data_IF_503070243461
#
_entry.id   IF_503070243461
#
_cell.length_a   1.000
_cell.length_b   1.000
_cell.length_c   1.000
_cell.angle_alpha   90.00
_cell.angle_beta   90.00
_cell.angle_gamma   90.00
#
_symmetry.space_group_name_H-M   'P 1'
#
loop_
_entity.id
_entity.type
_entity.pdbx_description
1 polymer ?
#
# COMPACT_ATOMS: atom_id res chain seq x y z
N UNK A 1 30.31 -8.90 9.77
CA UNK A 1 29.54 -7.97 8.85
C UNK A 1 29.80 -7.15 9.08
N UNK A 2 29.94 -6.07 8.24
CA UNK A 2 29.81 -4.78 8.54
C UNK A 2 28.55 -4.23 7.86
N UNK A 3 27.06 -3.21 8.25
CA UNK A 3 26.65 -3.13 7.90
C UNK A 3 27.01 -1.62 6.94
N UNK A 4 26.71 -1.82 5.68
CA UNK A 4 26.98 -0.41 4.73
C UNK A 4 26.28 0.35 4.39
N UNK A 5 24.68 -0.69 4.06
CA UNK A 5 23.66 0.07 3.88
C UNK A 5 22.87 0.24 4.62
N UNK A 6 22.94 1.30 5.63
CA UNK A 6 21.89 1.01 6.84
C UNK A 6 20.49 1.44 6.31
N UNK A 7 20.04 2.21 5.58
CA UNK A 7 18.70 2.27 5.26
C UNK A 7 18.27 0.68 4.47
N UNK A 8 18.74 0.30 3.86
CA UNK A 8 18.10 -1.40 3.22
C UNK A 8 17.79 -2.13 4.50
N UNK A 9 18.82 -2.19 5.21
CA UNK A 9 18.95 -2.67 6.08
C UNK A 9 18.01 -2.76 7.54
N UNK A 10 17.34 -1.47 7.46
CA UNK A 10 16.20 -1.30 8.20
C UNK A 10 15.03 -1.25 7.64
N UNK A 11 15.28 -1.18 7.16
CA UNK A 11 13.70 -0.85 5.92
C UNK A 11 13.12 -2.17 5.60
N UNK A 12 14.21 -3.00 5.30
CA UNK A 12 14.17 -4.85 4.90
C UNK A 12 13.50 -5.21 6.70
N UNK A 13 14.05 -5.18 7.20
CA UNK A 13 13.44 -5.31 8.79
C UNK A 13 12.40 -5.10 9.37
N UNK A 14 12.18 -3.58 9.09
CA UNK A 14 11.00 -3.64 9.04
C UNK A 14 9.79 -4.27 8.10
N UNK A 15 10.15 -4.06 6.76
CA UNK A 15 9.07 -5.34 5.88
C UNK A 15 8.84 -6.70 6.50
N UNK A 16 10.56 -7.40 7.29
CA UNK A 16 10.12 -8.63 7.74
C UNK A 16 9.14 -8.60 9.00
N UNK A 17 9.42 -7.64 10.13
CA UNK A 17 8.81 -7.62 11.16
C UNK A 17 6.86 -7.34 10.98
N UNK A 18 6.52 -6.31 9.73
CA UNK A 18 4.88 -6.02 9.66
C UNK A 18 5.17 -6.91 9.26
N UNK A 19 5.17 -7.96 7.71
CA UNK A 19 5.26 -9.06 7.14
C UNK A 19 4.40 -9.99 8.43
N UNK A 20 5.65 -10.37 9.19
CA UNK A 20 5.25 -11.89 9.88
C UNK A 20 4.22 -11.28 10.94
N UNK A 21 4.26 -9.61 11.40
CA UNK A 21 2.93 -9.55 12.22
C UNK A 21 1.69 -9.35 11.40
N UNK A 22 1.26 -9.29 9.99
CA UNK A 22 0.42 -9.58 9.12
C UNK A 22 0.14 -11.13 9.03
N UNK A 23 1.03 -11.94 8.48
CA UNK A 23 0.94 -12.94 8.29
C UNK A 23 0.48 -13.91 9.51
N UNK A 24 1.07 -13.56 10.41
CA UNK A 24 0.37 -14.44 12.12
C UNK A 24 -1.02 -13.73 12.62
N UNK A 25 -0.97 -12.66 12.62
CA UNK A 25 -2.01 -11.69 13.08
C UNK A 25 -3.78 -12.75 11.78
N UNK A 26 -3.29 -12.74 10.50
CA UNK A 26 -4.44 -13.37 9.53
C UNK A 26 -4.31 -14.83 10.15
N UNK A 27 -3.69 -15.78 10.69
CA UNK A 27 -3.79 -16.79 11.11
C UNK A 27 -5.11 -16.59 11.75
N UNK A 28 -5.57 -16.17 12.95
CA UNK A 28 -6.69 -15.45 13.68
C UNK A 28 -7.92 -15.75 12.97
N UNK A 29 -7.66 -15.29 11.22
CA UNK A 29 -8.97 -14.92 10.85
C UNK A 29 -9.10 -15.98 9.61
N UNK A 30 -10.55 -16.26 9.51
CA UNK A 30 -10.98 -18.06 8.64
C UNK A 30 -10.17 -17.19 7.07
N UNK A 31 -9.37 -18.28 6.78
CA UNK A 31 -8.54 -18.58 5.03
C UNK A 31 -9.40 -18.86 4.13
N UNK A 32 -10.77 -19.24 4.45
CA UNK A 32 -10.97 -19.75 3.07
C UNK A 32 -10.43 -20.88 2.34
N UNK A 33 -10.72 -20.52 0.89
CA UNK A 33 -10.02 -21.53 -0.61
C UNK A 33 -9.39 -20.12 -1.39
N UNK A 34 -8.78 -21.01 -1.95
CA UNK A 34 -8.31 -19.53 -3.29
C UNK A 34 -9.05 -19.70 -4.15
N UNK A 35 -10.32 -20.18 -4.15
CA UNK A 35 -11.60 -19.42 -5.12
C UNK A 35 -12.70 -18.68 -4.10
N UNK A 36 -13.03 -18.84 -3.03
CA UNK A 36 -13.29 -18.15 -1.67
C UNK A 36 -12.69 -17.87 -0.87
N UNK A 37 -12.04 -16.79 -0.75
CA UNK A 37 -10.61 -16.04 -0.06
C UNK A 37 -11.40 -15.52 1.24
N UNK A 38 -11.37 -15.93 2.26
CA UNK A 38 -11.43 -15.44 3.55
C UNK A 38 -10.48 -14.27 3.96
N UNK A 39 -11.06 -13.38 4.95
CA UNK A 39 -10.41 -12.13 5.03
C UNK A 39 -9.16 -12.68 5.73
N UNK A 40 -8.72 -13.37 5.88
CA UNK A 40 -7.06 -13.99 6.29
C UNK A 40 -6.18 -14.29 5.47
N UNK A 41 -6.70 -14.89 4.22
CA UNK A 41 -6.24 -15.16 3.29
C UNK A 41 -5.20 -14.25 2.15
N UNK A 42 -5.59 -12.90 1.91
CA UNK A 42 -4.67 -11.60 1.37
C UNK A 42 -3.47 -11.52 2.11
N UNK A 43 -3.95 -10.87 3.60
CA UNK A 43 -3.12 -10.30 4.67
C UNK A 43 -1.91 -11.50 4.93
N UNK A 44 -2.81 -12.64 4.83
CA UNK A 44 -1.31 -13.37 5.07
C UNK A 44 0.16 -14.17 3.88
N UNK A 45 -0.49 -14.38 2.85
CA UNK A 45 0.28 -14.60 1.20
C UNK A 45 0.98 -13.48 1.34
N UNK A 46 0.65 -11.72 1.30
CA UNK A 46 1.41 -10.90 1.40
C UNK A 46 2.03 -10.25 2.23
N UNK A 47 2.04 -10.90 3.62
CA UNK A 47 3.00 -10.67 4.90
C UNK A 47 3.60 -11.63 4.74
N UNK A 48 3.64 -12.82 4.28
CA UNK A 48 5.05 -13.44 3.78
C UNK A 48 5.81 -13.56 2.75
N UNK A 49 5.08 -13.05 1.54
CA UNK A 49 5.82 -12.41 0.76
C UNK A 49 6.62 -11.06 1.12
N UNK A 50 6.08 -10.28 1.50
CA UNK A 50 6.21 -8.99 2.06
C UNK A 50 7.62 -9.27 3.13
N UNK A 51 7.69 -10.17 3.91
CA UNK A 51 8.60 -10.74 4.81
C UNK A 51 9.86 -11.47 4.10
N UNK A 52 9.56 -12.14 3.03
CA UNK A 52 10.52 -12.45 2.18
C UNK A 52 11.54 -11.61 1.16
N UNK A 53 10.72 -10.75 0.77
CA UNK A 53 11.38 -9.62 0.31
C UNK A 53 12.32 -9.12 1.43
N UNK A 54 11.84 -8.66 2.52
CA UNK A 54 12.39 -7.73 3.55
C UNK A 54 13.80 -8.62 3.39
N UNK A 55 13.86 -10.03 4.15
CA UNK A 55 14.76 -10.90 4.31
C UNK A 55 15.90 -10.85 2.84
N UNK A 56 15.45 -10.96 1.94
CA UNK A 56 16.48 -10.41 0.60
C UNK A 56 17.02 -9.36 1.12
N UNK A 57 16.20 -8.15 1.24
CA UNK A 57 16.71 -7.01 1.16
C UNK A 57 17.81 -6.59 2.03
N UNK A 58 17.62 -6.90 3.73
CA UNK A 58 18.46 -7.03 4.57
C UNK A 58 19.86 -7.75 4.45
N UNK A 59 19.39 -8.68 3.67
CA UNK A 59 20.88 -9.61 3.54
C UNK A 59 21.39 -9.19 2.56
N UNK A 60 20.83 -8.50 1.37
CA UNK A 60 21.39 -7.76 0.45
C UNK A 60 22.51 -6.63 1.08
N UNK A 61 21.74 -5.85 2.04
CA UNK A 61 22.44 -4.34 2.44
C UNK A 61 23.82 -5.19 3.46
N UNK A 62 24.06 -6.43 3.42
CA UNK A 62 24.94 -6.70 4.72
C UNK A 62 26.75 -7.44 3.44
N UNK A 63 26.13 -7.19 1.95
CA UNK A 63 26.71 -7.38 1.46
C UNK A 63 28.33 -6.79 0.88
N UNK A 64 29.01 -7.01 0.65
CA UNK A 64 30.72 -6.64 0.65
C UNK A 64 30.23 -5.50 -0.87
N UNK A 65 29.44 -5.67 -1.73
CA UNK A 65 29.20 -4.72 -2.94
C UNK A 65 28.18 -3.96 -2.61
N UNK A 66 27.50 -3.86 -1.20
CA UNK A 66 26.40 -2.70 -0.84
C UNK A 66 26.95 -1.63 -0.86
N UNK A 67 26.13 -0.44 -0.95
CA UNK A 67 26.61 0.99 -1.31
C UNK A 67 26.25 1.47 0.28
N UNK A 68 27.46 2.24 0.35
CA UNK A 68 27.46 2.92 2.27
C UNK A 68 26.50 4.13 1.87
N UNK A 69 25.11 3.56 2.34
CA UNK A 69 24.36 4.69 2.64
C UNK A 69 23.63 4.84 4.37
N UNK A 70 23.60 6.03 4.76
CA UNK A 70 23.34 6.55 6.27
C UNK A 70 21.64 6.73 5.66
N UNK A 71 20.90 6.62 7.05
CA UNK A 71 20.20 6.76 7.09
C UNK A 71 19.44 8.16 7.37
N UNK A 72 18.80 8.67 6.18
CA UNK A 72 18.15 10.24 6.41
C UNK A 72 17.08 10.25 7.23
N UNK A 73 16.79 11.47 7.80
CA UNK A 73 15.85 12.10 8.58
C UNK A 73 14.29 11.44 8.33
N UNK A 74 13.42 11.01 9.14
CA UNK A 74 12.10 10.39 8.97
C UNK A 74 11.72 11.73 8.43
N UNK A 75 10.39 11.24 7.46
CA UNK A 75 9.87 12.49 7.25
C UNK A 75 8.39 12.56 7.43
N UNK A 76 7.86 13.04 8.85
CA UNK A 76 6.59 13.20 9.82
C UNK A 76 6.20 13.82 8.52
N UNK A 77 6.15 14.49 7.62
CA UNK A 77 5.31 15.50 7.07
C UNK A 77 4.34 14.31 5.85
N UNK A 78 4.96 13.70 5.20
CA UNK A 78 5.27 12.61 4.20
C UNK A 78 4.17 11.70 4.94
N UNK A 79 4.78 11.22 6.24
CA UNK A 79 3.77 9.98 6.83
C UNK A 79 2.51 10.84 7.11
N UNK A 80 2.31 12.07 7.45
CA UNK A 80 0.66 12.51 8.45
C UNK A 80 -0.03 12.66 6.76
N UNK A 81 0.45 12.93 5.90
CA UNK A 81 -0.06 13.00 4.57
C UNK A 81 -0.68 11.76 4.00
N UNK A 82 -0.14 10.74 3.95
CA UNK A 82 -0.35 9.42 3.19
C UNK A 82 -1.37 8.41 4.65
N UNK A 83 -1.31 8.63 5.61
CA UNK A 83 -1.97 8.18 6.45
C UNK A 83 -3.34 8.73 6.48
N UNK A 84 -3.06 10.66 6.39
CA UNK A 84 -4.68 11.09 6.28
C UNK A 84 -5.24 10.79 5.07
N UNK A 85 -4.55 10.70 3.53
CA UNK A 85 -5.24 10.55 2.44
C UNK A 85 -5.76 9.18 3.18
N UNK A 86 -5.55 7.93 3.51
CA UNK A 86 -5.99 6.74 3.39
C UNK A 86 -7.44 6.81 3.75
N UNK A 87 -6.99 7.39 5.78
CA UNK A 87 -8.90 7.97 6.23
C UNK A 87 -9.52 8.33 5.84
N UNK A 88 -8.94 9.84 4.83
CA UNK A 88 -10.34 10.66 4.51
C UNK A 88 -10.66 9.89 3.29
N UNK A 89 -10.34 8.91 2.16
CA UNK A 89 -10.74 7.61 1.41
C UNK A 89 -11.24 6.79 1.91
N UNK A 90 -11.32 6.48 3.06
CA UNK A 90 -12.00 5.25 4.21
C UNK A 90 -13.19 6.07 4.52
N UNK A 91 -13.52 7.48 4.86
CA UNK A 91 -14.49 8.25 5.34
C UNK A 91 -15.34 8.31 4.21
N UNK A 92 -15.19 9.29 2.94
CA UNK A 92 -15.29 9.68 1.52
C UNK A 92 -16.29 8.28 0.73
N UNK A 93 -15.64 7.49 1.19
CA UNK A 93 -16.14 6.09 -0.06
C UNK A 93 -17.46 5.46 0.29
N UNK A 94 -18.30 6.02 1.34
CA UNK A 94 -19.57 5.75 1.30
C UNK A 94 -20.37 7.00 0.75
N UNK A 95 -19.68 8.05 1.12
CA UNK A 95 -20.22 9.34 0.59
C UNK A 95 -20.51 9.90 -0.90
N UNK A 96 -19.13 9.66 -1.04
CA UNK A 96 -18.46 10.37 -2.23
C UNK A 96 -18.51 9.55 -3.44
N UNK A 97 -18.28 8.00 -3.12
CA UNK A 97 -18.02 6.68 -3.97
C UNK A 97 -16.94 6.30 -4.06
N UNK A 98 -16.59 5.31 -4.78
CA UNK A 98 -15.63 4.50 -5.09
C UNK A 98 -15.15 5.48 -6.25
N UNK A 99 -15.55 6.34 -7.40
CA UNK A 99 -14.37 6.99 -8.31
C UNK A 99 -13.86 8.55 -7.77
N UNK A 100 -14.42 9.46 -6.94
CA UNK A 100 -14.29 10.39 -6.18
C UNK A 100 -13.42 9.90 -5.05
N UNK A 101 -13.26 8.97 -4.14
CA UNK A 101 -12.62 8.51 -3.48
C UNK A 101 -11.54 8.24 -3.49
N UNK A 102 -11.23 7.64 -4.61
CA UNK A 102 -10.20 6.96 -5.23
C UNK A 102 -9.34 8.10 -5.75
N UNK A 103 -10.14 8.63 -6.64
CA UNK A 103 -9.66 10.06 -7.05
C UNK A 103 -8.73 10.59 -6.35
N UNK A 104 -9.08 11.57 -4.93
CA UNK A 104 -8.96 11.86 -4.24
C UNK A 104 -7.93 11.30 -3.72
N UNK A 105 -7.30 10.41 -3.02
CA UNK A 105 -6.30 9.01 -2.23
C UNK A 105 -5.29 9.55 -3.36
N UNK A 106 -4.97 9.13 -4.79
CA UNK A 106 -3.90 9.32 -5.88
C UNK A 106 -3.67 10.89 -5.60
N UNK A 107 -4.71 11.72 -5.68
CA UNK A 107 -4.08 13.25 -5.87
C UNK A 107 -3.77 13.50 -4.31
N UNK A 108 -4.14 13.73 -3.30
CA UNK A 108 -3.88 13.78 -2.31
C UNK A 108 -2.40 13.09 -1.93
N UNK A 109 -2.19 11.22 -2.20
CA UNK A 109 -1.00 11.02 -2.00
C UNK A 109 0.01 11.84 -3.05
N UNK A 110 0.11 11.84 -4.07
CA UNK A 110 1.06 12.43 -4.97
C UNK A 110 1.35 13.43 -4.67
N UNK A 111 0.78 14.28 -3.58
CA UNK A 111 1.38 15.88 -2.90
C UNK A 111 2.79 15.35 -2.04
N UNK A 112 2.30 13.79 -1.86
CA UNK A 112 3.65 13.83 -0.60
C UNK A 112 4.91 13.04 -1.62
N UNK A 113 4.73 13.47 -3.04
CA UNK A 113 5.95 12.81 -3.75
C UNK A 113 6.89 14.34 -3.75
N UNK A 114 8.35 13.55 -3.82
CA UNK A 114 9.41 14.87 -4.05
C UNK A 114 9.18 15.51 -5.25
N UNK A 115 8.86 14.85 -6.30
CA UNK A 115 8.83 14.71 -8.37
C UNK A 115 7.17 15.01 -8.53
N UNK A 116 6.72 15.90 -7.72
CA UNK A 116 5.12 16.15 -8.04
C UNK A 116 5.02 16.60 -9.86
N UNK A 117 4.08 16.01 -10.15
CA UNK A 117 3.74 16.38 -11.73
C UNK A 117 2.32 16.29 -12.19
N UNK A 118 1.44 17.27 -12.11
CA UNK A 118 0.10 17.29 -12.40
C UNK A 118 -0.16 16.36 -13.55
N UNK A 119 0.64 15.93 -14.81
CA UNK A 119 0.18 15.03 -15.82
C UNK A 119 0.10 14.00 -15.06
N UNK A 120 1.14 13.35 -14.52
CA UNK A 120 1.87 11.97 -14.24
C UNK A 120 0.28 11.98 -12.31
N UNK A 121 0.37 12.66 -11.81
CA UNK A 121 -0.73 12.41 -11.10
C UNK A 121 -2.12 11.90 -11.34
N UNK A 122 -2.41 13.28 -12.10
CA UNK A 122 -4.48 12.93 -12.94
C UNK A 122 -3.76 11.76 -13.45
N UNK A 123 -3.26 11.14 -14.40
CA UNK A 123 -3.10 10.26 -14.76
C UNK A 123 -3.32 9.01 -14.24
N UNK A 124 -2.36 8.78 -13.60
CA UNK A 124 -2.18 7.80 -12.43
C UNK A 124 -3.62 7.35 -11.76
N UNK A 125 -3.87 9.10 -11.13
CA UNK A 125 -5.69 8.93 -10.66
C UNK A 125 -6.68 8.11 -11.78
N UNK A 126 -6.66 8.58 -12.75
CA UNK A 126 -7.89 8.15 -13.86
C UNK A 126 -7.39 6.77 -14.01
N UNK A 127 -6.04 6.49 -14.14
CA UNK A 127 -6.06 5.37 -14.48
C UNK A 127 -6.23 4.46 -13.24
N UNK A 128 -5.91 4.53 -12.04
CA UNK A 128 -6.56 3.72 -10.73
C UNK A 128 -8.15 3.08 -10.60
N UNK A 129 -8.88 4.71 -10.86
CA UNK A 129 -9.95 4.70 -11.03
C UNK A 129 -10.99 3.76 -11.86
N UNK A 130 -10.23 3.83 -13.35
CA UNK A 130 -10.79 2.55 -13.81
C UNK A 130 -10.51 1.17 -13.78
N UNK A 131 -9.61 1.12 -13.11
CA UNK A 131 -8.60 0.09 -12.88
C UNK A 131 -9.23 -0.74 -11.77
N UNK A 132 -10.09 -0.15 -10.84
CA UNK A 132 -10.72 -0.51 -9.44
C UNK A 132 -12.05 -0.65 -10.66
N UNK A 133 -12.67 0.10 -10.86
CA UNK A 133 -13.37 -0.72 -11.67
C UNK A 133 -13.92 -1.65 -12.84
N UNK A 134 -12.93 -1.74 -13.31
CA UNK A 134 -12.55 -2.88 -13.83
C UNK A 134 -12.24 -4.23 -13.07
N UNK A 135 -11.78 -4.15 -11.99
CA UNK A 135 -11.17 -5.29 -11.15
C UNK A 135 -12.26 -5.80 -10.53
N UNK A 136 -12.99 -4.82 -9.60
CA UNK A 136 -13.93 -4.84 -8.71
C UNK A 136 -15.61 -5.11 -9.12
N UNK A 137 -15.80 -4.39 -10.01
CA UNK A 137 -17.11 -4.22 -10.67
C UNK A 137 -17.48 -4.79 -11.79
N UNK A 138 -16.66 -4.81 -12.87
CA UNK A 138 -16.82 -5.61 -13.82
C UNK A 138 -16.20 -7.29 -13.83
N UNK A 139 -15.52 -7.07 -13.03
CA UNK A 139 -14.04 -8.51 -12.63
C UNK A 139 -15.28 -9.40 -11.94
N UNK A 140 -15.26 -8.75 -10.86
CA UNK A 140 -15.41 -9.12 -9.68
C UNK A 140 -17.03 -8.96 -9.53
N UNK A 141 -17.59 -7.77 -9.94
CA UNK A 141 -19.34 -8.32 -9.90
C UNK A 141 -20.24 -7.34 -8.10
N UNK A 142 -18.58 -6.73 -7.81
CA UNK A 142 -19.22 -6.04 -6.54
C UNK A 142 -19.90 -4.66 -7.15
N UNK A 143 -20.74 -4.72 -5.55
CA UNK A 143 -21.93 -3.82 -6.18
C UNK A 143 -21.77 -2.59 -4.57
N UNK A 144 -21.09 -1.52 -5.42
CA UNK A 144 -20.07 -0.50 -4.34
C UNK A 144 -20.99 0.85 -4.51
N UNK A 145 -21.32 1.65 -3.85
CA UNK A 145 -21.24 3.07 -4.02
C UNK A 145 -20.54 3.93 -5.08
N UNK A 146 -20.88 4.19 -6.66
CA UNK A 146 -19.78 4.55 -7.71
C UNK A 146 -19.83 5.85 -7.45
N UNK A 147 -21.08 6.40 -7.51
CA UNK A 147 -21.47 7.63 -7.44
C UNK A 147 -21.57 8.44 -5.93
N UNK A 148 -21.42 9.93 -5.84
CA UNK A 148 -22.33 10.51 -4.57
C UNK A 148 -23.73 9.77 -4.25
N UNK A 149 -23.91 9.64 -3.04
CA UNK A 149 -24.98 8.94 -2.69
C UNK A 149 -26.11 10.19 -2.53
N UNK A 150 -25.82 12.02 -2.91
CA UNK A 150 -26.47 13.06 -3.05
C UNK A 150 -26.85 13.36 -4.55
N UNK A 151 -25.93 12.73 -5.65
CA UNK A 151 -26.80 12.40 -6.97
C UNK A 151 -26.75 10.99 -7.56
N UNK A 152 -27.10 10.22 -6.64
CA UNK A 152 -27.82 9.00 -6.72
C UNK A 152 -29.38 8.56 -6.23
#
# INVERSE_FOLDING_TARGET
>A
MQIKNKQDFWSGIMFVVVGAAFSLGATSYSMGTAARMGPGYFPFWLGVCLSLLGAVVTLNSLSAKAENTEIEKFNWKVVFVIIGAVVLCGLTLNSLGVYASIFLLVVISSFASHEFSWPIALGAAVFLVLFVWLAFIKGLGLVFPLWPSFLA
#
